data_IF_107663394311
#
_entry.id   IF_107663394311
#
_cell.length_a   1.000
_cell.length_b   1.000
_cell.length_c   1.000
_cell.angle_alpha   90.00
_cell.angle_beta   90.00
_cell.angle_gamma   90.00
#
_symmetry.space_group_name_H-M   'P 1'
#
loop_
_entity.id
_entity.type
_entity.pdbx_description
1 polymer ?
#
# COMPACT_ATOMS: atom_id res chain seq x y z
N UNK A 1 -4.76 13.76 21.33
CA UNK A 1 -4.35 13.99 19.71
C UNK A 1 -3.35 12.72 19.20
N UNK A 2 -3.57 11.78 18.02
CA UNK A 2 -2.93 11.23 17.80
C UNK A 2 -1.52 11.88 17.45
N UNK A 3 -0.12 11.23 16.99
CA UNK A 3 1.08 11.37 16.78
C UNK A 3 1.17 12.12 15.63
N UNK A 4 2.27 13.17 14.98
CA UNK A 4 2.08 13.08 13.24
C UNK A 4 3.45 11.97 12.68
N UNK A 5 3.34 12.02 11.71
CA UNK A 5 4.67 11.27 10.86
C UNK A 5 5.97 12.11 11.48
N UNK A 6 6.70 11.57 12.19
CA UNK A 6 8.16 11.65 12.47
C UNK A 6 8.93 11.50 10.70
N UNK A 7 9.54 12.35 10.18
CA UNK A 7 9.99 12.24 9.04
C UNK A 7 11.43 11.64 9.21
N UNK A 8 11.80 11.78 10.35
CA UNK A 8 13.24 11.49 10.77
C UNK A 8 13.16 9.50 11.24
N UNK A 9 12.21 9.31 11.67
CA UNK A 9 11.92 7.71 11.39
C UNK A 9 11.28 7.08 10.16
N UNK A 10 11.31 7.61 9.16
CA UNK A 10 11.10 7.14 8.02
C UNK A 10 12.97 6.54 6.93
N UNK A 11 12.60 5.37 7.18
CA UNK A 11 13.29 4.58 6.37
C UNK A 11 13.93 4.51 5.28
N UNK A 12 15.02 5.16 4.88
CA UNK A 12 15.56 5.06 2.94
C UNK A 12 16.64 4.68 3.10
N UNK A 13 16.64 3.28 3.23
CA UNK A 13 17.79 2.66 3.16
C UNK A 13 17.75 1.87 1.68
N UNK A 14 16.52 1.40 1.12
CA UNK A 14 16.08 0.85 0.24
C UNK A 14 15.66 1.85 -0.53
N UNK A 15 16.54 1.72 -1.93
CA UNK A 15 16.29 2.60 -2.51
C UNK A 15 15.81 2.19 -4.53
N UNK A 16 14.75 1.86 -4.64
CA UNK A 16 14.68 1.38 -6.64
C UNK A 16 15.37 2.47 -7.10
N UNK A 17 15.77 1.32 -8.53
CA UNK A 17 16.18 2.36 -9.08
C UNK A 17 15.55 3.29 -10.07
N UNK A 18 15.57 3.98 -11.27
CA UNK A 18 14.95 4.38 -12.06
C UNK A 18 14.66 3.78 -13.49
N UNK A 19 14.73 2.29 -13.27
CA UNK A 19 13.90 1.17 -13.91
C UNK A 19 12.51 0.96 -13.44
N UNK A 20 12.67 1.15 -12.11
CA UNK A 20 11.38 0.66 -11.32
C UNK A 20 10.20 1.62 -11.47
N UNK A 21 10.68 3.14 -11.85
CA UNK A 21 9.65 4.52 -11.46
C UNK A 21 10.02 5.21 -12.50
N UNK A 22 9.00 6.24 -13.06
CA UNK A 22 9.07 7.86 -13.62
C UNK A 22 8.98 8.67 -13.01
N UNK A 23 10.64 9.31 -13.46
CA UNK A 23 10.66 10.79 -12.88
C UNK A 23 9.66 11.69 -13.15
N UNK A 24 9.11 11.34 -14.11
CA UNK A 24 7.83 12.86 -14.64
C UNK A 24 7.57 12.94 -13.33
N UNK A 25 6.92 14.39 -13.06
CA UNK A 25 5.70 14.46 -12.04
C UNK A 25 4.32 14.45 -12.31
N UNK A 26 3.65 13.59 -11.79
CA UNK A 26 1.59 14.19 -12.11
C UNK A 26 1.53 14.93 -11.30
N UNK A 27 0.29 15.31 -11.84
CA UNK A 27 -0.55 15.86 -10.28
C UNK A 27 -1.96 15.13 -9.51
N UNK A 28 -0.72 14.72 -8.60
CA UNK A 28 -1.05 13.28 -7.24
C UNK A 28 -2.50 13.86 -7.05
N UNK A 29 -3.59 12.63 -6.78
CA UNK A 29 -5.06 13.32 -6.78
C UNK A 29 -5.32 11.70 -6.24
N UNK A 30 -4.95 10.62 -6.25
CA UNK A 30 -5.15 9.22 -5.52
C UNK A 30 -3.86 9.09 -4.80
N UNK A 31 -4.14 8.67 -3.50
CA UNK A 31 -3.43 7.34 -3.19
C UNK A 31 -4.78 6.13 -2.87
N UNK A 32 -3.48 4.95 -3.35
CA UNK A 32 -3.83 3.34 -3.04
C UNK A 32 -2.94 2.86 -2.02
N UNK A 33 -3.62 1.97 -1.26
CA UNK A 33 -3.55 1.23 -0.10
C UNK A 33 -3.42 -0.61 -0.43
N UNK A 34 -2.19 -1.10 -0.72
CA UNK A 34 -1.92 -2.50 -1.21
C UNK A 34 -1.25 -3.00 0.31
N UNK A 35 -1.24 -4.49 -0.01
CA UNK A 35 -0.34 -5.45 0.60
C UNK A 35 0.22 -5.90 -0.19
N UNK A 36 1.36 -6.50 0.19
CA UNK A 36 2.57 -6.61 -0.85
C UNK A 36 2.35 -8.52 -1.01
N UNK A 37 1.86 -9.46 -0.61
CA UNK A 37 1.90 -10.86 -0.59
C UNK A 37 3.32 -11.36 -0.43
N UNK A 38 3.63 -10.75 0.75
CA UNK A 38 5.17 -11.17 0.88
C UNK A 38 5.51 -11.34 2.89
N UNK A 39 6.55 -12.02 3.23
CA UNK A 39 6.79 -11.61 4.55
C UNK A 39 6.81 -10.35 5.05
N UNK A 40 6.94 -10.41 6.48
CA UNK A 40 7.36 -9.50 7.61
C UNK A 40 7.78 -8.26 6.70
N UNK A 41 9.35 -8.77 6.36
CA UNK A 41 10.71 -7.89 5.96
C UNK A 41 10.31 -6.94 4.77
N UNK A 42 10.79 -5.40 4.94
CA UNK A 42 10.28 -4.83 3.59
C UNK A 42 11.85 -5.44 2.40
N UNK A 43 12.50 -5.76 3.23
CA UNK A 43 13.98 -6.58 2.36
C UNK A 43 13.05 -7.27 1.08
N UNK A 44 12.09 -8.11 1.39
CA UNK A 44 11.76 -9.19 0.48
C UNK A 44 10.92 -8.58 -0.66
N UNK A 45 10.11 -7.90 -0.68
CA UNK A 45 9.08 -7.31 -0.93
C UNK A 45 10.43 -6.12 -2.03
N UNK A 46 11.34 -5.67 -1.62
CA UNK A 46 12.13 -4.90 -2.12
C UNK A 46 12.98 -5.57 -3.21
N UNK A 47 13.27 -6.69 -2.71
CA UNK A 47 14.17 -7.26 -3.56
C UNK A 47 13.57 -7.81 -5.05
N UNK A 48 11.95 -8.21 -4.84
CA UNK A 48 11.31 -8.62 -5.72
C UNK A 48 11.03 -7.37 -7.08
N UNK A 49 11.01 -6.52 -6.04
CA UNK A 49 10.70 -4.59 -7.08
C UNK A 49 12.03 -4.75 -8.16
N UNK A 50 13.32 -5.44 -7.44
CA UNK A 50 14.27 -5.01 -8.20
C UNK A 50 14.55 -5.87 -9.39
N UNK A 51 14.17 -7.28 -9.29
CA UNK A 51 14.38 -7.73 -10.15
C UNK A 51 12.96 -8.09 -11.35
N UNK A 52 12.36 -7.03 -11.28
CA UNK A 52 11.05 -7.10 -12.52
C UNK A 52 11.87 -5.89 -13.27
N UNK A 53 11.73 -6.23 -14.82
CA UNK A 53 12.42 -5.56 -15.36
C UNK A 53 11.27 -3.95 -16.37
N UNK A 54 10.39 -3.58 -15.35
CA UNK A 54 9.32 -3.10 -15.76
C UNK A 54 9.41 -2.08 -14.92
N UNK A 55 8.90 -0.72 -14.77
CA UNK A 55 8.83 0.28 -14.09
C UNK A 55 7.47 0.17 -12.69
N UNK A 56 7.89 -1.02 -12.06
CA UNK A 56 6.63 -1.68 -11.27
C UNK A 56 7.62 -1.14 -9.88
N UNK A 57 6.22 -0.83 -8.43
CA UNK A 57 6.83 -1.18 -7.49
C UNK A 57 5.94 0.14 -6.41
N UNK A 58 5.86 0.29 -5.08
CA UNK A 58 5.34 1.46 -4.57
C UNK A 58 5.93 2.52 -3.92
N UNK A 59 5.57 3.83 -3.75
CA UNK A 59 6.14 4.94 -3.17
C UNK A 59 7.14 4.21 -2.32
N UNK A 60 6.53 3.72 -1.02
CA UNK A 60 6.48 3.14 0.22
C UNK A 60 5.94 1.82 0.30
N UNK A 61 6.75 1.05 1.25
CA UNK A 61 6.11 -0.37 2.04
C UNK A 61 6.45 -0.26 3.54
N UNK A 62 5.66 -0.64 3.96
CA UNK A 62 4.96 -0.79 5.74
C UNK A 62 5.99 -2.26 6.18
N UNK A 63 6.21 -2.48 7.33
CA UNK A 63 6.77 -3.49 7.71
C UNK A 63 5.81 -4.14 8.52
N UNK A 64 6.00 -5.34 8.43
CA UNK A 64 4.92 -6.00 9.31
C UNK A 64 5.48 -6.66 10.63
N UNK A 65 5.20 -7.48 11.77
CA UNK A 65 5.47 -7.93 12.84
C UNK A 65 6.67 -8.59 12.28
N UNK A 66 8.04 -8.78 12.76
CA UNK A 66 9.00 -9.62 12.80
C UNK A 66 8.85 -11.15 13.26
N UNK A 67 8.60 -12.15 12.65
CA UNK A 67 8.60 -13.50 13.01
C UNK A 67 9.36 -13.61 14.53
N UNK A 68 10.79 -13.26 14.27
CA UNK A 68 11.47 -13.37 15.77
C UNK A 68 12.03 -12.28 16.16
N UNK A 69 11.38 -11.22 16.96
CA UNK A 69 11.68 -10.13 17.76
C UNK A 69 12.87 -9.94 18.59
N UNK A 70 13.61 -11.15 19.20
CA UNK A 70 14.68 -11.24 19.57
C UNK A 70 16.17 -11.06 19.28
N UNK A 71 16.10 -12.01 17.68
CA UNK A 71 16.87 -12.05 17.03
C UNK A 71 17.53 -11.20 15.96
N UNK A 72 17.97 -9.99 16.47
CA UNK A 72 18.40 -8.61 15.62
C UNK A 72 17.64 -8.07 14.11
N UNK A 73 16.19 -8.68 14.04
CA UNK A 73 15.18 -8.28 13.20
C UNK A 73 15.75 -6.73 12.35
N UNK A 74 16.37 -6.37 11.28
CA UNK A 74 16.80 -4.97 10.78
C UNK A 74 15.81 -3.78 10.78
N UNK A 75 14.48 -4.38 11.12
CA UNK A 75 13.08 -3.44 10.99
C UNK A 75 12.32 -3.96 11.82
N UNK A 76 11.72 -2.73 12.39
CA UNK A 76 10.72 -3.20 13.45
C UNK A 76 9.10 -3.10 12.97
N UNK A 77 8.20 -3.66 13.45
CA UNK A 77 6.88 -3.70 13.03
C UNK A 77 6.52 -2.21 13.02
N UNK A 78 5.46 -1.71 11.83
CA UNK A 78 4.95 -0.67 11.28
C UNK A 78 6.01 0.37 10.72
N UNK A 79 7.90 -0.20 10.82
CA UNK A 79 8.58 0.69 10.41
C UNK A 79 8.41 1.35 8.54
N UNK A 80 8.54 2.22 8.37
CA UNK A 80 7.73 3.15 7.19
C UNK A 80 9.04 3.14 6.51
N UNK A 81 9.14 2.03 5.20
CA UNK A 81 10.56 2.40 4.41
C UNK A 81 9.86 3.14 3.19
N UNK A 82 10.78 4.18 2.49
CA UNK A 82 10.48 4.76 1.18
C UNK A 82 11.30 4.10 0.23
N UNK A 83 10.72 3.67 -0.88
CA UNK A 83 11.38 3.38 -1.87
C UNK A 83 11.75 4.05 -2.99
N UNK A 84 10.95 5.36 -3.07
CA UNK A 84 11.22 6.34 -4.39
C UNK A 84 10.52 8.12 -3.45
N UNK A 85 11.00 8.72 -4.29
CA UNK A 85 9.65 10.34 -4.22
C UNK A 85 8.60 10.04 -4.06
N UNK A 86 7.58 10.84 -3.58
CA UNK A 86 6.17 10.15 -3.96
C UNK A 86 5.64 11.35 -5.15
N UNK A 87 6.64 12.53 -5.52
CA UNK A 87 5.87 13.04 -6.40
C UNK A 87 6.37 12.64 -7.96
N UNK A 88 7.09 11.04 -7.51
CA UNK A 88 7.20 10.14 -9.26
C UNK A 88 6.35 8.74 -9.05
N UNK A 89 6.30 8.30 -10.07
CA UNK A 89 5.21 7.34 -10.31
C UNK A 89 5.83 5.55 -10.82
N UNK A 90 4.97 4.57 -10.62
CA UNK A 90 5.31 3.54 -10.87
C UNK A 90 4.11 2.84 -11.24
N UNK A 91 4.10 1.71 -12.23
CA UNK A 91 2.77 0.74 -12.84
C UNK A 91 2.74 -0.17 -10.75
N UNK A 92 1.73 0.47 -10.71
CA UNK A 92 1.39 0.04 -9.07
C UNK A 92 -0.06 -0.62 -9.10
N UNK A 93 -0.44 -0.30 -10.18
CA UNK A 93 -2.35 -0.96 -9.52
C UNK A 93 -1.91 -1.87 -11.23
N UNK A 94 -1.50 -1.40 -12.34
CA UNK A 94 -1.20 -2.69 -13.07
C UNK A 94 -2.81 -2.54 -14.04
N UNK A 95 -2.79 -1.21 -13.99
CA UNK A 95 -4.19 -0.93 -14.69
C UNK A 95 -3.53 -1.08 -16.78
N UNK A 96 -2.95 -0.81 -17.43
CA UNK A 96 -2.31 -1.38 -18.11
C UNK A 96 -2.05 -2.35 -18.45
N UNK A 97 -1.74 -3.52 -17.61
CA UNK A 97 -1.10 -5.15 -18.10
C UNK A 97 -2.52 -5.26 -19.38
N UNK A 98 -1.77 -6.49 -20.07
CA UNK A 98 -2.00 -7.31 -20.40
C UNK A 98 -3.18 -8.34 -19.45
N UNK A 99 -4.31 -9.34 -19.47
CA UNK A 99 -5.12 -10.08 -18.55
C UNK A 99 -5.36 -9.50 -17.71
N UNK A 100 -5.01 -8.03 -17.27
CA UNK A 100 -6.21 -7.30 -16.03
C UNK A 100 -7.39 -7.27 -15.95
N UNK A 101 -8.81 -7.42 -14.87
CA UNK A 101 -9.64 -7.45 -14.98
C UNK A 101 -10.18 -5.92 -14.55
N UNK A 102 -10.18 -4.79 -15.25
CA UNK A 102 -10.80 -3.68 -15.20
C UNK A 102 -11.74 -3.57 -16.12
N UNK A 103 -12.88 -2.54 -15.43
CA UNK A 103 -13.95 -2.66 -16.58
C UNK A 103 -13.82 -2.11 -18.07
N UNK A 104 -14.45 -2.27 -18.84
CA UNK A 104 -13.75 -2.62 -20.25
C UNK A 104 -13.46 -1.19 -20.74
N UNK A 105 -14.76 -0.68 -20.14
CA UNK A 105 -15.13 1.01 -20.41
C UNK A 105 -13.85 1.65 -20.35
N UNK A 106 -13.50 1.72 -19.16
CA UNK A 106 -12.36 2.50 -18.22
C UNK A 106 -10.88 1.95 -18.77
N UNK A 107 -10.85 0.86 -19.61
CA UNK A 107 -9.09 0.22 -19.94
C UNK A 107 -8.75 0.73 -21.38
N UNK A 108 -8.53 2.08 -21.18
CA UNK A 108 -8.15 3.14 -22.41
C UNK A 108 -6.41 3.26 -21.85
N UNK A 109 -5.41 3.04 -22.46
CA UNK A 109 -4.27 3.62 -22.83
C UNK A 109 -3.85 5.08 -21.61
N UNK A 110 -4.74 5.80 -22.16
CA UNK A 110 -4.54 7.05 -21.65
C UNK A 110 -4.69 7.40 -20.50
N UNK A 111 -5.93 6.67 -20.00
CA UNK A 111 -6.55 6.98 -18.99
C UNK A 111 -6.04 5.50 -17.51
N UNK A 112 -5.73 4.26 -18.06
CA UNK A 112 -4.87 3.68 -17.06
C UNK A 112 -3.60 4.56 -17.29
N UNK A 113 -2.87 5.03 -18.15
CA UNK A 113 -1.65 5.71 -17.80
C UNK A 113 -1.71 6.83 -16.87
N UNK A 114 -2.85 7.67 -16.88
CA UNK A 114 -3.09 8.79 -16.01
C UNK A 114 -3.63 8.53 -14.34
N UNK A 115 -4.01 7.39 -14.37
CA UNK A 115 -3.98 6.67 -13.17
C UNK A 115 -3.12 6.21 -12.30
N UNK A 116 -2.24 6.18 -13.02
CA UNK A 116 -0.46 5.08 -12.49
C UNK A 116 -0.11 6.47 -12.25
N UNK A 117 -0.17 7.42 -12.79
CA UNK A 117 1.04 8.80 -12.89
C UNK A 117 0.67 9.87 -12.01
N UNK A 118 -1.29 9.80 -11.74
CA UNK A 118 -1.63 10.38 -10.73
C UNK A 118 -1.55 10.06 -9.68
N UNK A 119 -1.31 8.78 -9.40
CA UNK A 119 -1.36 8.31 -7.91
C UNK A 119 -0.28 8.09 -6.90
N UNK A 120 -0.60 7.21 -5.56
CA UNK A 120 0.58 7.07 -4.34
C UNK A 120 0.74 5.99 -3.99
N UNK A 121 1.33 4.69 -4.32
CA UNK A 121 0.61 3.55 -3.71
C UNK A 121 1.45 3.70 -2.76
N UNK A 122 0.83 3.17 -1.38
CA UNK A 122 1.66 2.50 -0.37
C UNK A 122 0.95 0.61 0.01
N UNK A 123 2.21 0.47 0.42
CA UNK A 123 2.09 -1.39 0.57
C UNK A 123 2.23 -1.66 1.36
N UNK A 124 1.37 -2.83 2.68
CA UNK A 124 1.62 -3.34 4.01
C UNK A 124 2.67 -4.72 3.14
N UNK A 125 3.39 -5.26 4.01
CA UNK A 125 3.86 -6.28 4.35
C UNK A 125 3.20 -7.24 5.21
N UNK A 126 2.46 -8.21 4.33
CA UNK A 126 1.24 -8.94 4.54
C UNK A 126 1.24 -10.36 3.78
N UNK A 127 0.65 -11.21 3.98
CA UNK A 127 0.67 -12.30 2.90
C UNK A 127 -0.45 -12.27 2.54
N UNK A 128 -1.58 -11.50 2.34
CA UNK A 128 -2.97 -11.74 2.30
C UNK A 128 -4.20 -12.74 3.04
N UNK A 129 -4.62 -13.10 1.28
CA UNK A 129 -5.26 -14.20 1.66
C UNK A 129 -5.04 -15.85 2.39
N UNK A 130 -5.63 -16.75 2.98
CA UNK A 130 -4.78 -17.94 3.62
C UNK A 130 -5.88 -19.24 3.06
N UNK A 131 -5.37 -19.80 2.90
CA UNK A 131 -5.94 -21.48 2.97
C UNK A 131 -5.68 -21.92 4.20
N UNK A 132 -6.98 -22.83 4.78
CA UNK A 132 -7.04 -23.37 5.82
C UNK A 132 -6.72 -24.84 5.17
N UNK A 133 -5.76 -25.67 5.74
CA UNK A 133 -5.04 -27.40 5.46
C UNK A 133 -4.12 -27.55 6.18
N UNK A 134 -4.98 -28.71 6.90
CA UNK A 134 -4.28 -29.76 7.51
C UNK A 134 -4.17 -29.09 8.81
N UNK A 135 -5.18 -28.40 9.89
CA UNK A 135 -5.13 -27.40 10.71
C UNK A 135 -4.59 -26.53 10.90
N UNK A 136 -3.84 -25.95 9.99
CA UNK A 136 -3.16 -24.54 9.98
C UNK A 136 -3.77 -23.55 8.87
N UNK A 137 -3.51 -22.02 9.27
CA UNK A 137 -3.42 -21.33 8.20
C UNK A 137 -2.62 -21.26 7.27
N UNK A 138 -2.16 -21.34 6.02
CA UNK A 138 -1.00 -21.02 4.77
C UNK A 138 -1.17 -19.98 4.22
N UNK A 139 -0.25 -18.69 3.70
CA UNK A 139 -0.42 -18.75 2.60
C UNK A 139 -0.41 -19.01 1.27
N UNK A 140 -1.42 -18.72 0.04
CA UNK A 140 -1.21 -20.03 -1.50
C UNK A 140 -0.15 -19.66 -1.33
N UNK A 141 -0.10 -20.74 -2.65
CA UNK A 141 1.62 -21.13 -3.35
C UNK A 141 2.15 -22.42 -2.51
N UNK A 142 3.54 -22.19 -2.17
CA UNK A 142 4.50 -22.69 -1.99
C UNK A 142 4.46 -23.27 -0.44
N UNK A 143 4.78 -24.77 -0.47
CA UNK A 143 4.21 -25.96 0.63
C UNK A 143 5.51 -25.00 1.68
N UNK A 144 6.62 -24.26 1.12
CA UNK A 144 7.47 -23.39 2.15
C UNK A 144 7.54 -22.43 3.41
N UNK A 145 5.70 -21.95 2.69
CA UNK A 145 5.40 -20.47 3.37
C UNK A 145 4.98 -20.89 5.14
N UNK A 146 5.16 -20.04 6.00
CA UNK A 146 5.09 -20.17 6.91
C UNK A 146 3.67 -20.29 7.43
N UNK A 147 3.63 -21.35 8.52
CA UNK A 147 1.77 -21.49 8.61
C UNK A 147 1.67 -19.67 9.48
N UNK A 148 0.77 -19.13 9.36
CA UNK A 148 0.15 -17.77 10.35
C UNK A 148 -0.31 -18.31 11.32
N UNK A 149 0.04 -17.80 12.67
CA UNK A 149 -0.68 -18.19 14.07
C UNK A 149 -2.22 -17.38 13.96
N UNK A 150 -2.96 -18.05 14.66
CA UNK A 150 -4.49 -17.83 14.88
C UNK A 150 -5.04 -16.49 15.08
N UNK A 151 -4.12 -15.61 15.83
CA UNK A 151 -4.28 -14.56 16.47
C UNK A 151 -4.31 -13.57 15.33
N UNK A 152 -3.44 -13.78 14.74
CA UNK A 152 -2.81 -12.67 13.35
C UNK A 152 -3.49 -13.36 11.95
N UNK A 153 -5.01 -14.44 11.97
CA UNK A 153 -5.98 -14.65 11.37
C UNK A 153 -7.11 -14.03 11.84
N UNK A 154 -7.91 -13.45 10.32
CA UNK A 154 -9.19 -12.51 10.56
C UNK A 154 -10.11 -13.94 9.27
N UNK A 155 -11.33 -13.89 9.43
CA UNK A 155 -12.02 -14.73 8.80
C UNK A 155 -13.33 -13.96 8.55
N UNK A 156 -13.51 -13.42 7.13
CA UNK A 156 -14.46 -13.25 6.72
C UNK A 156 -15.79 -14.11 6.57
N UNK A 157 -16.98 -13.87 7.06
CA UNK A 157 -18.07 -14.81 7.41
C UNK A 157 -18.29 -15.35 5.72
N UNK A 158 -19.08 -13.70 5.30
CA UNK A 158 -19.28 -13.68 3.86
C UNK A 158 -18.14 -13.80 2.84
N UNK A 159 -16.82 -14.04 3.24
CA UNK A 159 -15.91 -13.96 2.38
C UNK A 159 -15.61 -12.40 2.05
N UNK A 160 -14.58 -12.67 1.20
CA UNK A 160 -13.86 -11.29 0.95
C UNK A 160 -13.29 -11.58 -0.64
N UNK A 161 -13.20 -11.41 -1.52
CA UNK A 161 -12.91 -11.36 -3.34
C UNK A 161 -13.05 -12.75 -3.14
N UNK A 162 -13.66 -14.07 -3.39
CA UNK A 162 -14.12 -15.36 -3.14
C UNK A 162 -13.10 -15.63 -2.23
N UNK A 163 -11.97 -14.89 -0.90
CA UNK A 163 -11.03 -15.61 -0.14
C UNK A 163 -12.57 -15.70 1.25
N UNK A 164 -12.10 -16.39 2.51
CA UNK A 164 -12.66 -16.77 3.60
C UNK A 164 -11.71 -16.10 4.50
N UNK A 165 -10.42 -16.40 4.50
CA UNK A 165 -9.54 -16.30 5.78
C UNK A 165 -8.10 -14.90 5.34
N UNK A 166 -7.66 -14.68 5.99
CA UNK A 166 -6.58 -13.37 6.10
C UNK A 166 -5.85 -13.03 6.82
N UNK A 167 -4.64 -12.92 6.58
CA UNK A 167 -3.58 -12.33 7.61
C UNK A 167 -3.78 -10.90 7.84
N UNK A 168 -4.51 -10.93 9.48
CA UNK A 168 -4.42 -9.47 9.42
C UNK A 168 -2.86 -8.61 9.37
N UNK A 169 -3.48 -6.97 9.03
CA UNK A 169 -2.72 -6.03 9.24
C UNK A 169 -2.27 -5.97 10.96
N UNK A 170 -0.84 -5.55 11.39
CA UNK A 170 -0.69 -4.89 12.74
C UNK A 170 -1.16 -3.80 13.22
N UNK A 171 -1.18 -3.68 14.37
CA UNK A 171 -1.77 -2.28 14.65
C UNK A 171 -0.84 -0.98 14.47
N UNK A 172 0.63 -1.39 14.57
CA UNK A 172 1.93 -0.79 14.10
C UNK A 172 1.70 -0.84 12.59
N UNK A 173 1.22 -1.48 12.10
CA UNK A 173 1.22 -1.05 10.55
C UNK A 173 -0.22 -0.15 10.04
N UNK A 174 -1.17 -0.41 10.51
CA UNK A 174 -2.35 0.41 10.76
C UNK A 174 -2.14 2.00 10.80
N UNK A 175 -1.14 1.84 12.27
CA UNK A 175 -0.43 3.31 12.52
C UNK A 175 0.29 4.07 11.66
N UNK A 176 0.95 3.55 11.16
CA UNK A 176 2.24 4.33 10.55
C UNK A 176 1.38 4.49 8.95
N UNK A 177 0.48 3.66 8.50
CA UNK A 177 -0.15 4.11 7.46
C UNK A 177 -1.42 5.28 7.75
N UNK A 178 -1.76 5.45 9.01
CA UNK A 178 -2.35 6.81 9.42
C UNK A 178 -1.38 8.04 9.29
N UNK A 179 -0.93 7.22 9.82
CA UNK A 179 0.63 8.63 9.40
C UNK A 179 0.78 9.47 8.01
N UNK A 180 1.04 8.09 7.31
CA UNK A 180 1.26 8.43 6.01
C UNK A 180 0.61 8.50 5.26
N UNK A 181 -1.45 8.50 5.50
CA UNK A 181 -1.86 8.82 4.88
C UNK A 181 -2.55 10.49 5.27
N UNK A 182 -2.42 10.56 6.06
CA UNK A 182 -2.62 11.79 7.47
C UNK A 182 -1.61 13.15 5.79
N UNK A 183 0.03 12.92 6.14
CA UNK A 183 0.96 13.63 5.91
C UNK A 183 0.86 13.80 3.97
N UNK A 184 0.59 12.54 3.46
CA UNK A 184 0.22 12.88 2.17
C UNK A 184 -0.74 13.31 1.49
N UNK A 185 -2.18 13.66 2.65
CA UNK A 185 -3.65 13.39 2.20
C UNK A 185 -3.24 15.25 2.42
N UNK A 186 -2.09 16.05 3.56
CA UNK A 186 -1.85 17.16 3.29
C UNK A 186 -1.10 17.84 2.29
N UNK A 187 -0.35 17.23 2.28
CA UNK A 187 0.90 17.57 1.00
C UNK A 187 0.81 17.41 -0.52
N UNK A 188 -0.66 17.05 -1.13
CA UNK A 188 -1.08 16.92 -2.41
C UNK A 188 -2.74 17.41 -2.17
N UNK A 189 -2.90 17.88 -1.20
CA UNK A 189 -4.00 18.26 -0.80
C UNK A 189 -5.53 17.29 -1.57
N UNK A 190 -5.30 16.17 -0.95
CA UNK A 190 -6.19 14.56 -1.20
C UNK A 190 -7.49 15.07 -0.01
N UNK A 191 -8.27 14.73 -0.64
CA UNK A 191 -9.50 14.21 0.22
C UNK A 191 -9.40 13.25 1.38
N UNK A 192 -9.72 13.39 2.58
CA UNK A 192 -9.09 11.81 3.84
C UNK A 192 -10.77 11.27 3.91
N UNK A 193 -11.92 12.25 3.39
CA UNK A 193 -13.50 11.22 3.55
C UNK A 193 -13.04 10.00 3.08
N UNK A 194 -13.33 8.76 4.14
CA UNK A 194 -13.55 7.51 4.06
C UNK A 194 -14.90 7.12 2.75
N UNK A 195 -14.70 6.33 1.86
CA UNK A 195 -15.98 5.62 0.66
C UNK A 195 -15.50 4.57 1.31
N UNK A 196 -17.01 3.70 1.48
CA UNK A 196 -17.14 2.02 1.99
C UNK A 196 -16.58 1.60 0.73
N UNK A 197 -17.05 1.95 -0.31
CA UNK A 197 -17.15 1.34 -1.59
C UNK A 197 -15.38 1.04 -2.31
N UNK A 198 -14.12 1.51 -1.52
CA UNK A 198 -12.96 1.42 -2.16
C UNK A 198 -12.60 -0.34 -1.81
N UNK A 199 -13.57 -0.91 -1.03
CA UNK A 199 -13.18 -2.69 -1.06
C UNK A 199 -13.77 -3.09 -2.43
N UNK A 200 -14.77 -2.94 -3.41
CA UNK A 200 -15.29 -3.03 -4.80
C UNK A 200 -14.54 -2.29 -5.55
N UNK A 201 -15.20 -2.91 -6.95
CA UNK A 201 -14.66 -1.88 -7.89
C UNK A 201 -15.64 -0.36 -7.65
N UNK A 202 -14.86 0.40 -7.59
CA UNK A 202 -15.43 2.36 -7.40
C UNK A 202 -15.65 3.30 -9.31
N UNK A 203 -16.17 3.56 -9.72
CA UNK A 203 -16.45 4.63 -10.38
C UNK A 203 -15.74 6.17 -10.51
N UNK A 204 -15.62 6.44 -9.25
CA UNK A 204 -15.19 7.59 -8.69
C UNK A 204 -13.35 7.58 -8.64
N UNK A 205 -12.70 6.02 -8.27
CA UNK A 205 -11.21 5.62 -8.50
C UNK A 205 -11.40 5.20 -10.23
N UNK A 206 -11.58 4.64 -10.60
CA UNK A 206 -11.45 4.83 -11.91
C UNK A 206 -11.37 5.81 -12.77
N UNK A 207 -12.03 6.93 -12.45
CA UNK A 207 -12.62 8.25 -13.21
C UNK A 207 -11.34 9.17 -12.81
N UNK A 208 -10.34 8.63 -11.84
CA UNK A 208 -9.39 9.74 -11.30
C UNK A 208 -9.83 10.60 -10.29
N UNK A 209 -11.09 10.64 -9.85
CA UNK A 209 -11.61 11.20 -8.67
C UNK A 209 -10.57 11.55 -7.51
N UNK A 210 -10.07 12.49 -7.00
CA UNK A 210 -8.84 12.76 -5.71
C UNK A 210 -10.22 11.88 -4.54
N UNK A 211 -8.91 11.19 -3.91
CA UNK A 211 -9.31 10.24 -2.82
C UNK A 211 -8.46 9.41 -2.29
N UNK A 212 -8.91 8.36 -1.29
CA UNK A 212 -7.99 6.99 -1.13
C UNK A 212 -8.76 5.65 -1.30
N UNK A 213 -7.79 5.35 -1.81
CA UNK A 213 -8.41 3.68 -3.00
C UNK A 213 -7.97 2.48 -2.35
N UNK A 214 -8.50 1.49 -2.46
CA UNK A 214 -7.22 0.11 -2.47
C UNK A 214 -7.44 -0.38 -3.78
N UNK A 215 -6.47 -1.40 -4.41
CA UNK A 215 -5.80 -1.70 -5.47
C UNK A 215 -7.43 -2.17 -6.29
N UNK A 216 -8.33 -3.31 -5.22
CA UNK A 216 -9.55 -3.51 -5.50
C UNK A 216 -10.88 -2.71 -5.88
N UNK A 217 -10.17 -1.07 -6.02
CA UNK A 217 -11.47 -0.23 -6.67
C UNK A 217 -11.88 -0.23 -7.95
N UNK A 218 -9.63 -0.62 -8.67
CA UNK A 218 -10.14 -0.15 -10.37
C UNK A 218 -9.74 -1.60 -10.58
N UNK A 219 -9.48 -2.67 -10.08
CA UNK A 219 -9.29 -3.82 -10.75
C UNK A 219 -9.98 -5.17 -9.78
N UNK A 220 -10.83 -5.99 -10.55
CA UNK A 220 -11.66 -7.46 -9.76
C UNK A 220 -11.15 -7.94 -9.37
N UNK A 221 -10.07 -8.54 -10.36
CA UNK A 221 -8.63 -9.66 -10.36
C UNK A 221 -8.26 -9.99 -8.93
N UNK A 222 -8.29 -8.22 -8.05
CA UNK A 222 -7.26 -7.94 -7.33
C UNK A 222 -8.10 -8.32 -5.68
N UNK A 223 -7.56 -8.53 -4.63
CA UNK A 223 -7.70 -9.21 -3.28
C UNK A 223 -6.94 -8.45 -2.53
N UNK A 224 -6.10 -8.19 -2.77
CA UNK A 224 -5.46 -6.49 -1.75
C UNK A 224 -6.30 -5.30 -1.71
N UNK A 225 -6.26 -4.18 -1.20
CA UNK A 225 -6.26 -4.39 0.45
C UNK A 225 -7.54 -5.14 0.54
N UNK A 226 -7.76 -5.89 2.31
CA UNK A 226 -8.88 -5.81 2.79
C UNK A 226 -9.55 -5.89 3.56
N UNK A 227 -10.69 -5.72 3.99
CA UNK A 227 -11.53 -4.06 4.41
C UNK A 227 -11.35 -4.86 6.38
N UNK A 228 -10.12 -4.81 6.83
CA UNK A 228 -9.77 -5.29 8.45
C UNK A 228 -10.50 -4.35 8.97
N UNK A 229 -11.74 -5.04 10.06
CA UNK A 229 -12.16 -3.21 10.92
C UNK A 229 -11.34 -2.77 11.38
N UNK A 230 -10.31 -2.96 11.96
CA UNK A 230 -9.31 -1.64 12.98
C UNK A 230 -8.54 -0.95 11.30
N UNK A 231 -8.27 -1.24 10.42
CA UNK A 231 -8.39 -0.46 8.96
C UNK A 231 -9.15 0.34 8.46
N UNK A 232 -10.34 -0.48 8.36
CA UNK A 232 -11.55 0.43 8.30
C UNK A 232 -11.86 1.41 9.14
N UNK A 233 -11.51 1.19 10.25
CA UNK A 233 -12.08 2.31 11.59
C UNK A 233 -10.81 3.37 11.62
N UNK A 234 -9.63 3.07 11.25
CA UNK A 234 -8.49 4.57 11.30
C UNK A 234 -8.90 4.96 9.96
N UNK A 235 -9.43 4.47 8.57
CA UNK A 235 -9.88 5.15 7.37
C UNK A 235 -11.09 6.27 7.69
N UNK A 236 -12.35 5.95 8.79
CA UNK A 236 -13.18 6.76 9.39
C UNK A 236 -12.83 7.68 9.93
N UNK A 237 -11.85 7.54 10.94
CA UNK A 237 -11.23 8.92 11.95
C UNK A 237 -10.25 9.62 11.11
N UNK A 238 -10.20 9.14 10.01
CA UNK A 238 -8.94 9.94 9.20
C UNK A 238 -9.29 11.47 8.81
N UNK A 239 -10.83 11.30 8.75
CA UNK A 239 -11.49 12.65 7.96
C UNK A 239 -11.67 13.43 9.17
N UNK A 240 -11.40 13.02 10.63
CA UNK A 240 -11.78 14.05 11.54
C UNK A 240 -10.29 14.57 12.22
N UNK A 241 -9.33 13.95 11.92
CA UNK A 241 -7.69 14.68 11.96
C UNK A 241 -7.64 15.71 11.34
N UNK A 242 -7.55 16.67 12.25
CA UNK A 242 -7.10 18.32 11.98
C UNK A 242 -5.27 18.01 10.81
N UNK A 243 -5.69 19.15 10.20
CA UNK A 243 -4.57 19.69 9.42
C UNK A 243 -4.04 20.79 10.32
N UNK A 244 -2.67 20.13 10.29
CA UNK A 244 -1.80 21.39 11.34
C UNK A 244 -1.30 21.87 10.13
N UNK A 245 -1.34 23.71 10.49
CA UNK A 245 -0.26 24.59 10.42
C UNK A 245 1.11 23.97 10.05
N UNK A 246 1.34 23.22 8.75
CA UNK A 246 2.56 23.35 8.83
C UNK A 246 3.10 24.23 7.81
N UNK A 247 4.04 25.54 8.04
CA UNK A 247 4.73 25.85 6.76
C UNK A 247 5.46 24.43 5.70
N UNK A 248 5.07 24.76 4.76
CA UNK A 248 5.22 23.27 3.70
C UNK A 248 6.55 23.03 3.79
N UNK A 249 6.87 21.87 4.61
CA UNK A 249 8.17 21.50 4.58
C UNK A 249 8.79 20.54 3.48
N UNK A 250 9.66 21.68 2.93
CA UNK A 250 10.89 21.74 1.69
C UNK A 250 11.19 19.78 1.30
N UNK A 251 10.74 19.23 2.41
CA UNK A 251 11.60 18.20 2.70
C UNK A 251 11.59 16.87 1.95
N UNK A 252 10.62 16.31 0.99
CA UNK A 252 10.15 15.52 0.20
C UNK A 252 10.20 15.78 -1.22
N UNK A 253 10.42 17.60 -1.55
CA UNK A 253 10.53 17.56 -3.02
C UNK A 253 12.27 17.63 -3.25
N UNK A 254 13.36 17.83 -1.84
CA UNK A 254 14.59 17.84 -1.99
C UNK A 254 15.06 16.40 -2.69
N UNK A 255 15.79 16.33 -3.94
CA UNK A 255 16.46 15.31 -4.78
C UNK A 255 17.16 14.82 -3.79
N UNK A 256 17.13 14.03 -2.51
CA UNK A 256 18.56 12.91 -2.21
C UNK A 256 18.58 11.78 -2.63
N UNK A 257 18.02 11.91 -4.15
CA UNK A 257 18.14 10.83 -4.79
C UNK A 257 19.16 11.06 -6.03
N UNK A 258 19.96 12.14 -5.90
CA UNK A 258 21.01 12.48 -6.80
C UNK A 258 22.50 11.52 -7.14
N UNK A 259 22.22 10.66 -5.98
CA UNK A 259 24.08 10.44 -5.97
C UNK A 259 23.94 8.77 -5.57
N UNK A 260 23.78 8.25 -6.60
CA UNK A 260 23.84 6.97 -6.75
C UNK A 260 24.49 6.75 -8.28
#
# INVERSE_FOLDING_TARGET
MKPNLDLGSVNRQFKLSNKNFFTGSGQKKQIYIHHTITPPDPLDFYKYLQGVNHPFGTFSVIAGKPYNPVNHSHFKDGEIFQLFPSKYWSIHLGVHLRGNLIPEMYKTKNKCRELEKNSIGISLCNWGWLEWKNGCFKPQGDPLKPVIPNDEVIQYSTGYRNHQYYQKYTLSQIESLRQLLNFLCEEYQIPKTYNPNIWETNEDALMGKPGIYSHSSVRTDKDDCHPQPELVQMLIDLESMKTYDRNPSFIFKQDHWKNG
#
